data_IF_088353495410
#
_entry.id   IF_088353495410
#
_cell.length_a   1.000
_cell.length_b   1.000
_cell.length_c   1.000
_cell.angle_alpha   90.00
_cell.angle_beta   90.00
_cell.angle_gamma   90.00
#
_symmetry.space_group_name_H-M   'P 1'
#
loop_
_entity.id
_entity.type
_entity.pdbx_description
1 polymer ?
#
# COMPACT_ATOMS: atom_id res chain seq x y z
N UNK A 1 -9.88 5.75 7.23
CA UNK A 1 -10.43 6.76 6.62
C UNK A 1 -12.07 6.44 6.51
N UNK A 2 -12.98 7.20 6.91
CA UNK A 2 -14.69 6.79 7.06
C UNK A 2 -15.40 6.38 5.60
N UNK A 3 -16.34 5.52 5.65
CA UNK A 3 -16.23 4.65 4.15
C UNK A 3 -17.40 6.04 3.90
N UNK A 4 -17.98 6.63 4.57
CA UNK A 4 -19.30 8.03 3.73
C UNK A 4 -18.50 9.03 3.08
N UNK A 5 -16.91 9.11 3.59
CA UNK A 5 -16.31 10.22 2.68
C UNK A 5 -15.21 9.68 1.35
N UNK A 6 -14.98 8.34 1.79
CA UNK A 6 -14.06 7.96 0.31
C UNK A 6 -14.14 7.65 -0.89
N UNK A 7 -15.70 7.25 -0.91
CA UNK A 7 -15.74 7.16 -2.62
C UNK A 7 -16.14 9.07 -3.27
N UNK A 8 -16.08 10.15 -2.50
CA UNK A 8 -16.09 11.34 -3.00
C UNK A 8 -14.44 11.71 -3.03
N UNK A 9 -13.67 11.19 -2.11
CA UNK A 9 -12.46 11.30 -2.17
C UNK A 9 -11.60 10.25 -3.49
N UNK A 10 -12.47 9.18 -4.05
CA UNK A 10 -11.67 8.33 -4.80
C UNK A 10 -11.71 9.58 -6.62
N UNK A 11 -13.25 9.93 -6.45
CA UNK A 11 -13.75 10.99 -7.77
C UNK A 11 -12.37 11.88 -7.82
N UNK A 12 -12.16 12.33 -6.74
CA UNK A 12 -11.67 14.05 -6.55
C UNK A 12 -10.26 13.54 -7.24
N UNK A 13 -9.27 11.91 -7.07
CA UNK A 13 -8.13 11.46 -7.47
C UNK A 13 -8.37 11.15 -8.94
N UNK A 14 -9.20 11.34 -9.64
CA UNK A 14 -9.40 11.50 -11.36
C UNK A 14 -8.64 10.10 -12.02
N UNK A 15 -8.21 9.36 -11.24
CA UNK A 15 -7.83 7.76 -11.39
C UNK A 15 -8.74 6.66 -10.85
N UNK A 16 -9.01 5.57 -12.27
CA UNK A 16 -9.80 4.71 -12.26
C UNK A 16 -9.43 3.58 -10.82
N UNK A 17 -10.36 3.02 -9.80
CA UNK A 17 -9.94 2.35 -9.04
C UNK A 17 -10.91 1.03 -8.96
N UNK A 18 -9.87 0.18 -8.79
CA UNK A 18 -10.59 -1.62 -9.00
C UNK A 18 -11.33 -1.80 -7.97
N UNK A 19 -10.76 -1.87 -6.73
CA UNK A 19 -11.58 -1.49 -5.14
C UNK A 19 -10.77 -0.54 -4.44
N UNK A 20 -11.82 -0.23 -3.31
CA UNK A 20 -11.22 0.68 -2.19
C UNK A 20 -11.66 0.09 -0.87
N UNK A 21 -10.70 -0.19 -0.14
CA UNK A 21 -10.82 -0.81 1.31
C UNK A 21 -10.28 0.29 2.12
N UNK A 22 -11.04 0.38 3.04
CA UNK A 22 -11.12 1.51 4.28
C UNK A 22 -10.82 0.73 5.76
N UNK A 23 -10.24 1.09 6.38
CA UNK A 23 -9.76 1.06 8.13
C UNK A 23 -10.74 0.12 9.01
N UNK A 24 -12.35 1.45 8.29
CA UNK A 24 -13.49 1.00 8.93
C UNK A 24 -13.87 -0.78 8.07
N UNK A 25 -13.97 -0.76 6.61
CA UNK A 25 -15.12 -1.98 6.50
C UNK A 25 -13.73 -2.99 6.97
N UNK A 26 -12.34 -2.77 7.47
CA UNK A 26 -11.33 -3.96 8.11
C UNK A 26 -11.97 -4.32 9.55
N UNK A 27 -12.28 -2.99 10.40
CA UNK A 27 -12.16 -2.87 11.68
C UNK A 27 -11.10 -2.69 12.75
N UNK A 28 -9.95 -1.98 11.65
CA UNK A 28 -8.67 -2.32 11.88
C UNK A 28 -8.20 -0.98 11.35
N UNK A 29 -7.48 -0.28 12.06
CA UNK A 29 -6.24 0.27 11.38
C UNK A 29 -4.89 -0.06 11.32
N UNK A 30 -4.45 0.20 9.86
CA UNK A 30 -2.51 -0.23 10.07
C UNK A 30 -1.91 0.38 11.27
N UNK A 31 -0.77 -0.26 11.66
CA UNK A 31 0.19 -1.57 11.64
C UNK A 31 -0.73 -2.97 11.52
N UNK A 32 -1.82 -2.55 11.99
CA UNK A 32 -2.62 -4.22 12.23
C UNK A 32 -2.50 -5.10 11.22
N UNK A 33 -2.33 -6.29 11.02
CA UNK A 33 -2.48 -7.03 10.17
C UNK A 33 -3.72 -7.18 9.45
N UNK A 34 -4.27 -7.20 10.71
CA UNK A 34 -6.05 -7.57 10.22
C UNK A 34 -6.61 -6.41 9.11
N UNK A 35 -5.96 -5.31 8.68
CA UNK A 35 -6.39 -4.23 7.78
C UNK A 35 -5.80 -4.90 6.33
N UNK A 36 -4.59 -5.55 6.38
CA UNK A 36 -4.00 -6.29 5.45
C UNK A 36 -4.69 -7.71 4.92
N UNK A 37 -4.72 -8.64 6.53
CA UNK A 37 -5.77 -9.68 5.53
C UNK A 37 -6.76 -9.53 4.98
N UNK A 38 -7.90 -8.74 5.90
CA UNK A 38 -8.99 -8.00 4.87
C UNK A 38 -8.69 -7.91 3.54
N UNK A 39 -8.10 -6.73 3.02
CA UNK A 39 -7.48 -6.32 1.75
C UNK A 39 -6.78 -7.83 0.97
N UNK A 40 -6.03 -8.71 1.19
CA UNK A 40 -5.45 -9.75 0.67
C UNK A 40 -6.92 -10.65 0.40
N UNK A 41 -7.70 -11.05 0.96
CA UNK A 41 -8.86 -12.13 0.88
C UNK A 41 -9.80 -11.34 0.03
N UNK A 42 -10.41 -10.32 0.48
CA UNK A 42 -10.84 -9.25 -0.55
C UNK A 42 -10.61 -8.65 -2.29
N UNK A 43 -9.05 -9.04 -2.89
CA UNK A 43 -8.56 -8.37 -3.49
C UNK A 43 -8.91 -9.55 -4.72
N UNK A 44 -8.35 -10.59 -4.34
CA UNK A 44 -8.74 -11.80 -5.35
C UNK A 44 -7.56 -12.31 -6.13
N UNK A 45 -6.45 -12.28 -6.13
CA UNK A 45 -4.93 -12.37 -6.10
C UNK A 45 -4.19 -12.64 -4.93
N UNK A 46 -2.67 -13.37 -5.30
CA UNK A 46 -2.22 -13.43 -4.16
C UNK A 46 -1.07 -12.45 -3.64
N UNK A 47 -0.40 -12.13 -2.89
CA UNK A 47 0.39 -11.06 -1.93
C UNK A 47 1.80 -11.38 -2.93
N UNK A 48 2.13 -12.55 -4.02
CA UNK A 48 3.12 -12.19 -5.01
C UNK A 48 2.67 -11.42 -6.13
N UNK A 49 1.29 -11.25 -6.24
CA UNK A 49 0.83 -10.25 -7.84
C UNK A 49 0.58 -8.95 -6.86
N UNK A 50 1.12 -8.52 -5.94
CA UNK A 50 0.97 -7.54 -5.52
C UNK A 50 2.59 -6.23 -5.67
N UNK A 51 2.13 -5.10 -5.96
CA UNK A 51 2.81 -4.05 -5.70
C UNK A 51 2.78 -3.11 -4.73
N UNK A 52 2.80 -3.01 -3.26
CA UNK A 52 2.56 -2.12 -2.19
C UNK A 52 3.44 -0.95 -2.33
N UNK A 53 2.45 0.38 -2.56
CA UNK A 53 3.19 1.53 -2.30
C UNK A 53 2.38 2.05 -1.50
N UNK A 54 3.91 2.66 -0.53
CA UNK A 54 3.54 3.80 0.56
C UNK A 54 4.67 4.69 0.64
N UNK A 55 4.37 5.56 1.29
CA UNK A 55 6.12 6.78 1.92
C UNK A 55 5.73 6.49 3.41
N UNK A 56 5.27 5.24 4.54
CA UNK A 56 6.02 4.43 5.53
C UNK A 56 6.45 3.16 5.28
N UNK A 57 7.60 3.29 6.25
CA UNK A 57 7.86 1.84 6.87
C UNK A 57 7.12 1.42 7.30
N UNK A 58 6.60 1.96 9.03
CA UNK A 58 6.29 1.38 10.09
C UNK A 58 4.64 1.07 9.99
N UNK A 59 4.27 2.05 9.25
CA UNK A 59 2.55 1.59 8.93
C UNK A 59 2.59 0.56 8.38
N UNK A 60 3.33 0.56 6.93
CA UNK A 60 2.92 0.15 5.54
C UNK A 60 4.13 -1.23 5.34
N UNK A 61 5.07 -0.66 4.70
CA UNK A 61 6.23 -1.68 4.28
C UNK A 61 6.31 -2.95 5.20
N UNK A 62 6.84 -2.79 6.43
CA UNK A 62 7.10 -3.98 7.58
C UNK A 62 5.85 -4.32 7.48
N UNK A 63 4.28 -4.34 7.74
CA UNK A 63 3.12 -5.09 7.72
C UNK A 63 3.30 -5.51 6.51
N UNK A 64 3.32 -4.99 5.07
CA UNK A 64 3.31 -5.93 3.52
C UNK A 64 4.38 -6.82 4.19
N UNK A 65 5.67 -6.59 4.16
CA UNK A 65 6.42 -7.48 4.65
C UNK A 65 6.40 -8.71 4.96
N UNK A 66 5.93 -8.90 6.61
CA UNK A 66 5.01 -9.71 7.51
C UNK A 66 3.87 -10.38 6.42
N UNK A 67 2.96 -10.09 6.28
CA UNK A 67 2.05 -10.22 5.11
C UNK A 67 2.32 -10.94 3.58
N UNK A 68 3.69 -11.18 3.30
CA UNK A 68 4.83 -11.78 2.58
C UNK A 68 4.08 -11.32 1.12
N UNK A 69 4.17 -9.91 0.90
CA UNK A 69 3.74 -9.31 -0.23
C UNK A 69 5.29 -8.83 -0.85
N UNK A 70 5.39 -9.61 -1.86
CA UNK A 70 6.70 -9.43 -2.75
C UNK A 70 7.05 -8.12 -3.32
N UNK A 71 6.49 -7.51 -4.16
CA UNK A 71 7.06 -6.31 -4.47
C UNK A 71 6.49 -4.96 -3.78
N UNK A 72 7.20 -4.32 -3.46
CA UNK A 72 7.07 -3.26 -2.48
C UNK A 72 7.81 -1.68 -2.74
N UNK A 73 6.99 -0.92 -3.07
CA UNK A 73 7.65 0.86 -3.23
C UNK A 73 7.64 2.07 -1.99
N UNK A 74 8.78 2.18 -1.60
CA UNK A 74 9.03 3.45 -1.01
C UNK A 74 9.01 4.69 -1.56
N UNK A 75 8.02 5.59 -1.89
CA UNK A 75 7.41 6.66 -2.05
C UNK A 75 9.02 7.55 -1.42
N UNK A 76 10.27 7.76 -1.26
CA UNK A 76 10.56 8.88 -0.48
C UNK A 76 10.69 10.58 -0.60
N UNK A 77 9.24 10.87 0.62
CA UNK A 77 8.77 12.04 0.59
C UNK A 77 9.20 13.17 1.57
N UNK A 78 10.62 12.52 2.46
CA UNK A 78 11.30 12.90 3.00
C UNK A 78 11.00 12.79 4.30
N UNK A 79 9.66 12.86 5.20
CA UNK A 79 10.11 12.49 6.29
C UNK A 79 10.19 10.92 7.06
N UNK A 80 10.43 9.91 6.52
CA UNK A 80 10.93 9.07 7.16
C UNK A 80 12.48 8.40 6.49
N UNK A 81 13.01 7.94 7.38
CA UNK A 81 14.61 7.89 6.98
C UNK A 81 14.42 6.07 6.75
N UNK A 82 15.36 6.11 5.39
CA UNK A 82 14.95 4.23 5.33
C UNK A 82 15.15 3.35 5.79
N UNK A 83 14.22 2.50 5.78
CA UNK A 83 14.51 1.28 6.99
C UNK A 83 15.58 0.36 6.30
N UNK A 84 15.88 -0.85 6.98
CA UNK A 84 16.70 -1.89 6.53
C UNK A 84 16.36 -2.20 5.49
N UNK A 85 17.26 -2.63 4.60
CA UNK A 85 17.08 -3.60 3.35
C UNK A 85 16.50 -5.11 3.14
N UNK A 86 16.49 -5.66 4.21
CA UNK A 86 15.47 -6.74 5.04
C UNK A 86 14.50 -6.64 4.66
N UNK A 87 13.68 -5.55 4.78
CA UNK A 87 12.15 -5.24 4.38
C UNK A 87 12.01 -5.41 2.72
N UNK A 88 12.99 -5.69 2.11
CA UNK A 88 12.57 -5.71 0.58
C UNK A 88 11.82 -4.71 -0.05
N UNK A 89 12.33 -3.92 -0.53
CA UNK A 89 11.47 -2.18 -0.94
C UNK A 89 12.40 -1.50 -1.77
N UNK A 90 11.70 -1.37 -3.28
CA UNK A 90 12.28 -0.11 -3.84
C UNK A 90 12.04 1.26 -3.63
N UNK A 91 13.02 1.62 -3.63
CA UNK A 91 13.08 3.46 -3.36
C UNK A 91 12.78 4.19 -4.67
N UNK A 92 11.68 5.20 -4.70
CA UNK A 92 11.16 6.22 -5.58
C UNK A 92 11.31 7.63 -5.24
N UNK A 93 11.48 8.67 -5.64
CA UNK A 93 11.44 9.94 -5.51
C UNK A 93 10.04 10.59 -5.25
N UNK A 94 9.34 9.78 -6.22
CA UNK A 94 7.97 10.45 -6.24
C UNK A 94 7.07 9.13 -7.40
N UNK A 95 6.09 9.15 -7.61
CA UNK A 95 5.16 8.01 -8.03
C UNK A 95 5.37 7.82 -9.62
N UNK A 96 5.78 8.88 -9.90
CA UNK A 96 6.42 9.29 -11.46
C UNK A 96 7.50 7.85 -11.79
N UNK A 97 7.99 7.37 -11.03
CA UNK A 97 8.67 6.30 -10.81
C UNK A 97 8.15 4.72 -10.75
N UNK A 98 7.05 4.72 -10.58
CA UNK A 98 6.06 3.93 -10.36
C UNK A 98 6.29 2.84 -11.83
N UNK A 99 5.96 3.43 -12.67
CA UNK A 99 5.68 2.39 -14.11
C UNK A 99 6.79 1.50 -14.78
N UNK A 100 8.24 2.28 -14.46
CA UNK A 100 9.59 1.57 -14.83
C UNK A 100 9.67 -0.37 -13.39
N UNK A 101 9.06 0.31 -12.06
CA UNK A 101 9.17 -0.80 -11.50
C UNK A 101 8.41 -2.00 -11.84
N UNK A 102 7.02 -1.77 -13.30
CA UNK A 102 6.87 -2.70 -13.08
C UNK A 102 6.68 -3.19 -14.87
N UNK A 103 7.80 -2.80 -15.31
CA UNK A 103 8.29 -2.71 -16.82
C UNK A 103 7.19 -1.89 -18.08
N UNK A 104 6.66 -0.51 -17.55
CA UNK A 104 6.42 0.49 -18.49
C UNK A 104 6.80 1.73 -18.83
#
# INVERSE_FOLDING_TARGET
AMDSQIMSNVDKLGAPFHKVFTAEQAQAYKPRLAAFEFMLDNLGCGPEDILHVSSSFRYDLMSAHDMKIKHKAFVARGHEVPANAFYGYQQITDIGGLPALVGL
#
